data_IF_676124623410
#
_entry.id   IF_676124623410
#
_cell.length_a   1.000
_cell.length_b   1.000
_cell.length_c   1.000
_cell.angle_alpha   90.00
_cell.angle_beta   90.00
_cell.angle_gamma   90.00
#
_symmetry.space_group_name_H-M   'P 1'
#
loop_
_entity.id
_entity.type
_entity.pdbx_description
1 polymer ?
#
# COMPACT_ATOMS: atom_id res chain seq x y z
N UNK A 1 -19.00 -0.17 -13.33
CA UNK A 1 -19.00 -0.31 -11.78
C UNK A 1 -20.41 -1.13 -12.00
N UNK A 2 -21.43 -1.06 -12.38
CA UNK A 2 -22.48 -1.82 -12.31
C UNK A 2 -22.50 -3.36 -12.45
N UNK A 3 -21.80 -3.62 -13.83
CA UNK A 3 -21.33 -4.81 -13.86
C UNK A 3 -20.36 -5.67 -12.81
N UNK A 4 -19.52 -4.98 -11.93
CA UNK A 4 -18.53 -5.31 -11.50
C UNK A 4 -19.20 -5.65 -9.96
N UNK A 5 -19.87 -4.71 -9.69
CA UNK A 5 -20.58 -4.74 -7.96
C UNK A 5 -21.69 -5.85 -7.75
N UNK A 6 -22.49 -5.90 -9.09
CA UNK A 6 -23.72 -6.29 -9.12
C UNK A 6 -25.01 -5.70 -8.96
N UNK A 7 -24.45 -4.29 -8.32
CA UNK A 7 -25.57 -3.45 -7.52
C UNK A 7 -26.30 -2.75 -8.87
N UNK A 8 -27.71 -2.25 -8.55
CA UNK A 8 -28.41 -1.41 -9.51
C UNK A 8 -28.02 0.00 -9.51
N UNK A 9 -28.08 -0.03 -10.60
CA UNK A 9 -27.46 1.66 -11.01
C UNK A 9 -27.45 2.47 -10.25
N UNK A 10 -28.63 2.74 -9.57
CA UNK A 10 -29.11 3.66 -8.67
C UNK A 10 -28.52 3.96 -7.44
N UNK A 11 -28.41 2.53 -6.81
CA UNK A 11 -27.34 2.19 -5.52
C UNK A 11 -26.41 2.78 -5.81
N UNK A 12 -25.46 2.25 -7.20
CA UNK A 12 -24.03 2.79 -7.31
C UNK A 12 -24.44 4.25 -7.07
N UNK A 13 -25.51 5.13 -8.45
CA UNK A 13 -24.89 6.41 -7.81
C UNK A 13 -24.89 6.89 -6.59
N UNK A 14 -25.97 6.34 -5.93
CA UNK A 14 -26.39 6.51 -4.73
C UNK A 14 -25.02 6.56 -3.50
N UNK A 15 -24.09 5.85 -3.62
CA UNK A 15 -23.23 5.15 -3.32
C UNK A 15 -21.89 6.37 -3.70
N UNK A 16 -21.82 6.52 -5.23
CA UNK A 16 -20.89 7.51 -5.62
C UNK A 16 -20.70 9.08 -4.76
N UNK A 17 -22.12 9.27 -5.03
CA UNK A 17 -22.74 10.79 -4.45
C UNK A 17 -22.16 10.41 -3.14
N UNK A 18 -22.20 9.51 -2.35
CA UNK A 18 -22.25 9.92 -0.55
C UNK A 18 -20.63 9.71 -0.86
N UNK A 19 -19.68 9.43 -1.44
CA UNK A 19 -18.39 9.35 -1.31
C UNK A 19 -18.24 10.51 -2.05
N UNK A 20 -18.31 11.57 -3.29
CA UNK A 20 -18.50 12.94 -3.87
C UNK A 20 -18.48 13.90 -2.06
N UNK A 21 -19.76 13.52 -1.69
CA UNK A 21 -19.53 14.37 -0.54
C UNK A 21 -18.95 14.41 0.77
N UNK A 22 -18.47 12.91 0.72
CA UNK A 22 -17.30 13.20 1.54
C UNK A 22 -15.99 13.51 1.42
N UNK A 23 -15.57 14.05 -0.05
CA UNK A 23 -14.17 14.32 -0.76
C UNK A 23 -13.29 13.22 -1.01
N UNK A 24 -14.12 12.00 -0.91
CA UNK A 24 -13.08 11.08 -1.38
C UNK A 24 -13.31 10.20 -2.68
N UNK A 25 -14.08 11.08 -3.91
CA UNK A 25 -14.01 10.99 -4.84
C UNK A 25 -14.41 12.15 -5.54
N UNK A 26 -14.05 12.51 -6.32
CA UNK A 26 -14.69 13.64 -7.34
C UNK A 26 -14.86 13.01 -8.65
N UNK A 27 -15.86 13.79 -8.77
CA UNK A 27 -16.79 13.83 -10.32
C UNK A 27 -16.40 14.46 -11.77
N UNK A 28 -15.97 14.02 -12.36
CA UNK A 28 -15.33 14.62 -14.04
C UNK A 28 -15.94 14.26 -15.11
N UNK A 29 -16.23 15.44 -16.02
CA UNK A 29 -17.12 14.87 -16.78
C UNK A 29 -16.02 14.28 -17.95
N UNK A 30 -16.95 13.22 -18.69
CA UNK A 30 -16.44 12.20 -19.63
C UNK A 30 -16.51 13.04 -20.96
N UNK A 31 -15.28 12.26 -22.21
CA UNK A 31 -15.50 12.97 -23.06
C UNK A 31 -16.83 12.45 -23.86
N UNK A 32 -17.05 13.46 -24.73
CA UNK A 32 -18.36 12.96 -25.13
C UNK A 32 -18.05 11.94 -26.33
N UNK A 33 -18.88 10.67 -26.36
CA UNK A 33 -18.61 9.81 -27.34
C UNK A 33 -20.36 9.51 -28.60
N UNK A 34 -20.34 10.78 -29.06
CA UNK A 34 -21.59 10.51 -29.91
C UNK A 34 -22.70 11.13 -29.41
N UNK A 35 -23.71 11.15 -29.75
CA UNK A 35 -24.87 11.96 -29.17
C UNK A 35 -25.50 11.38 -27.86
N UNK A 36 -25.87 12.12 -27.49
CA UNK A 36 -26.00 12.43 -25.91
C UNK A 36 -25.46 13.02 -24.26
N UNK A 37 -25.80 13.03 -23.59
CA UNK A 37 -24.84 13.61 -21.94
C UNK A 37 -23.80 12.90 -22.18
N UNK A 38 -22.77 13.31 -22.27
CA UNK A 38 -21.27 13.16 -21.38
C UNK A 38 -21.67 12.37 -20.14
N UNK A 39 -20.75 11.29 -20.21
CA UNK A 39 -21.22 10.15 -18.73
C UNK A 39 -20.42 10.84 -17.98
N UNK A 40 -20.35 10.73 -16.84
CA UNK A 40 -19.98 11.08 -15.21
C UNK A 40 -18.47 9.91 -15.20
N UNK A 41 -17.64 10.37 -15.28
CA UNK A 41 -16.57 9.50 -14.68
C UNK A 41 -16.10 9.99 -13.29
N UNK A 42 -15.74 9.26 -12.20
CA UNK A 42 -15.72 9.09 -10.99
C UNK A 42 -13.73 8.98 -10.61
N UNK A 43 -13.31 9.63 -10.27
CA UNK A 43 -11.89 9.81 -9.53
C UNK A 43 -12.15 9.56 -8.11
N UNK A 44 -11.22 8.88 -7.74
CA UNK A 44 -10.74 8.75 -6.42
C UNK A 44 -9.91 10.03 -6.18
N UNK A 45 -10.25 11.12 -4.92
CA UNK A 45 -9.40 12.39 -4.55
C UNK A 45 -8.09 11.42 -3.68
N UNK A 46 -7.04 10.83 -4.46
CA UNK A 46 -5.97 10.51 -3.92
C UNK A 46 -5.71 11.84 -3.07
N UNK A 47 -6.16 12.36 -1.63
CA UNK A 47 -5.02 13.06 -0.78
C UNK A 47 -3.77 13.21 -0.40
N UNK A 48 -3.38 12.52 -1.24
CA UNK A 48 -2.12 11.78 -0.96
C UNK A 48 -1.12 13.33 -0.37
N UNK A 49 -1.52 13.88 -0.14
CA UNK A 49 -1.23 15.30 0.50
C UNK A 49 -1.77 15.61 1.63
N UNK A 50 -2.38 14.73 2.28
CA UNK A 50 -3.63 14.79 3.40
C UNK A 50 -2.61 15.16 4.30
N UNK A 51 -3.79 15.44 5.41
CA UNK A 51 -2.70 16.13 6.76
C UNK A 51 -2.03 14.82 7.44
N UNK A 52 -2.27 13.49 6.93
CA UNK A 52 -1.40 12.79 7.44
C UNK A 52 -0.21 12.15 6.60
N UNK A 53 -0.26 12.44 5.53
CA UNK A 53 0.81 12.10 4.99
C UNK A 53 1.94 13.38 5.05
N UNK A 54 1.42 14.57 5.31
CA UNK A 54 2.24 15.63 6.15
C UNK A 54 3.25 15.13 7.34
N UNK A 55 2.25 14.77 7.89
CA UNK A 55 2.43 14.55 9.57
C UNK A 55 3.67 12.82 9.43
N UNK A 56 3.18 12.13 8.27
CA UNK A 56 4.46 11.48 7.85
C UNK A 56 5.80 11.79 7.32
N UNK A 57 5.75 12.76 7.17
CA UNK A 57 7.35 13.33 6.52
C UNK A 57 7.58 14.06 7.59
N UNK A 58 6.89 14.89 8.69
CA UNK A 58 7.52 15.42 9.99
C UNK A 58 7.90 14.44 10.35
N UNK A 59 7.43 13.16 11.07
CA UNK A 59 7.58 12.16 11.98
C UNK A 59 9.12 11.48 11.29
N UNK A 60 9.39 11.05 10.03
CA UNK A 60 10.73 10.85 9.63
C UNK A 60 12.12 11.94 9.47
N UNK A 61 11.44 13.00 9.84
CA UNK A 61 12.60 14.44 9.59
C UNK A 61 12.96 13.79 11.00
N UNK A 62 11.76 13.85 12.07
CA UNK A 62 11.96 13.85 13.66
C UNK A 62 13.07 12.84 13.58
N UNK A 63 12.57 11.61 13.32
CA UNK A 63 13.54 10.07 13.12
C UNK A 63 14.81 10.67 12.65
N UNK A 64 15.06 10.89 11.53
CA UNK A 64 16.55 11.20 10.91
C UNK A 64 17.00 12.68 11.92
N UNK A 65 16.59 13.50 12.60
CA UNK A 65 17.08 14.29 13.23
C UNK A 65 17.63 13.57 14.85
N UNK A 66 17.05 13.06 15.34
CA UNK A 66 16.99 12.40 16.76
C UNK A 66 17.63 10.92 16.79
N UNK A 67 18.10 10.15 15.97
CA UNK A 67 18.82 9.05 15.08
C UNK A 67 20.28 8.80 14.84
N UNK A 68 21.10 8.28 15.71
CA UNK A 68 22.55 8.35 14.97
C UNK A 68 22.00 6.98 14.08
N UNK A 69 21.05 6.21 13.87
CA UNK A 69 20.22 5.16 12.62
C UNK A 69 19.21 5.29 12.39
N UNK A 70 18.49 6.36 11.97
CA UNK A 70 17.38 6.47 11.26
C UNK A 70 16.98 5.23 11.03
N UNK A 71 16.96 4.37 9.59
CA UNK A 71 16.76 3.38 8.62
C UNK A 71 16.90 2.21 9.45
N UNK A 72 17.67 1.75 10.60
CA UNK A 72 17.90 0.48 11.45
C UNK A 72 16.41 0.62 12.30
N UNK A 73 16.20 2.01 13.09
CA UNK A 73 15.39 1.84 13.70
C UNK A 73 13.76 1.81 13.41
N UNK A 74 13.76 2.31 12.27
CA UNK A 74 12.70 1.99 11.29
C UNK A 74 12.21 0.70 10.98
N UNK A 75 13.25 -0.11 10.23
CA UNK A 75 13.24 -1.26 9.86
C UNK A 75 12.77 -2.35 11.81
N UNK A 76 13.44 -1.69 12.43
CA UNK A 76 13.32 -2.66 13.66
C UNK A 76 11.23 -2.21 14.17
N UNK A 77 10.83 -1.05 14.24
CA UNK A 77 9.66 -0.46 14.48
C UNK A 77 8.98 -1.34 13.19
N UNK A 78 9.53 -1.39 11.73
CA UNK A 78 8.71 -1.65 11.03
C UNK A 78 8.39 -3.47 11.18
N UNK A 79 8.88 -4.37 12.07
CA UNK A 79 9.27 -5.56 11.77
C UNK A 79 8.36 -5.43 12.97
N UNK A 80 8.21 -4.99 14.64
CA UNK A 80 7.09 -4.78 15.63
C UNK A 80 5.63 -5.09 14.71
N UNK A 81 5.72 -4.31 13.47
CA UNK A 81 4.28 -3.53 13.10
C UNK A 81 3.95 -4.78 12.77
N UNK A 82 4.81 -5.36 11.80
CA UNK A 82 4.63 -5.99 10.74
C UNK A 82 4.60 -7.75 11.42
N UNK A 83 4.38 -7.77 12.62
CA UNK A 83 3.90 -9.27 13.61
C UNK A 83 2.88 -8.91 14.16
N UNK A 84 2.57 -7.99 14.10
CA UNK A 84 1.38 -7.18 14.76
C UNK A 84 0.10 -7.67 13.53
N UNK A 85 0.27 -7.27 12.79
CA UNK A 85 -0.06 -7.17 11.40
C UNK A 85 -0.75 -8.58 10.93
N UNK A 86 0.77 -9.66 10.85
CA UNK A 86 0.57 -10.88 10.40
C UNK A 86 -0.41 -11.60 11.34
N UNK A 87 -0.19 -11.52 13.13
CA UNK A 87 -1.45 -12.02 13.88
C UNK A 87 -3.04 -11.36 13.68
N UNK A 88 -3.22 -9.76 13.65
CA UNK A 88 -4.41 -9.31 13.17
C UNK A 88 -5.13 -10.29 11.99
N UNK A 89 -3.80 -10.53 10.93
CA UNK A 89 -4.75 -10.78 9.68
C UNK A 89 -5.35 -12.48 9.95
N UNK A 90 -4.14 -13.26 10.79
CA UNK A 90 -4.87 -14.24 11.05
C UNK A 90 -5.77 -14.45 12.28
N UNK A 91 -6.41 -13.57 12.68
CA UNK A 91 -7.45 -13.52 13.97
C UNK A 91 -8.70 -13.25 12.48
N UNK A 92 -8.69 -12.49 11.65
CA UNK A 92 -9.29 -12.03 10.57
C UNK A 92 -10.11 -13.02 9.48
N UNK A 93 -8.70 -13.95 8.78
CA UNK A 93 -8.83 -14.68 7.56
C UNK A 93 -8.77 -16.09 8.55
N UNK A 94 -8.10 -16.35 9.49
CA UNK A 94 -7.31 -18.16 9.46
C UNK A 94 -6.27 -17.86 9.41
N UNK A 95 -5.49 -19.37 9.72
CA UNK A 95 -4.05 -19.77 9.00
C UNK A 95 -4.24 -19.60 7.53
N UNK A 96 -3.34 -19.47 6.52
CA UNK A 96 -2.90 -19.88 5.53
C UNK A 96 -1.66 -21.08 5.46
N UNK A 97 -1.34 -21.72 4.82
CA UNK A 97 -0.31 -22.40 4.72
C UNK A 97 1.02 -21.66 3.80
N UNK A 98 0.30 -20.36 3.18
CA UNK A 98 1.65 -19.70 1.94
C UNK A 98 1.67 -18.31 2.45
N UNK A 99 2.56 -18.04 3.64
CA UNK A 99 3.14 -17.24 4.51
C UNK A 99 3.09 -15.89 3.37
N UNK A 100 3.90 -16.34 2.05
CA UNK A 100 4.14 -15.31 0.73
C UNK A 100 2.88 -14.70 0.50
N UNK A 101 1.49 -15.33 -0.49
CA UNK A 101 0.32 -15.13 -0.16
C UNK A 101 -0.30 -14.31 1.15
N UNK A 102 -0.08 -14.25 2.26
CA UNK A 102 -0.49 -13.63 3.43
C UNK A 102 0.02 -12.11 3.24
N UNK A 103 1.35 -12.27 2.90
CA UNK A 103 2.34 -11.21 3.19
C UNK A 103 1.56 -10.31 1.79
N UNK A 104 1.22 -10.76 0.89
CA UNK A 104 1.16 -10.13 -1.06
C UNK A 104 -0.53 -9.87 -0.24
N UNK A 105 -1.11 -10.34 0.15
CA UNK A 105 -2.47 -9.94 0.70
C UNK A 105 -2.78 -9.01 1.61
N UNK A 106 -1.29 -8.76 2.51
CA UNK A 106 -1.63 -7.29 3.40
C UNK A 106 -0.85 -6.28 2.71
N UNK A 107 -0.20 -6.23 2.17
CA UNK A 107 0.60 -4.99 1.22
C UNK A 107 -0.63 -4.77 0.12
N UNK A 108 -1.30 -5.43 -0.90
CA UNK A 108 -2.96 -4.97 -1.32
C UNK A 108 -3.55 -4.06 -0.49
N UNK A 109 -3.94 -4.69 1.25
CA UNK A 109 -4.85 -4.08 2.14
C UNK A 109 -4.42 -2.94 2.67
N UNK A 110 -2.99 -2.76 2.87
CA UNK A 110 -2.13 -1.64 2.97
C UNK A 110 -2.05 -0.76 1.53
N UNK A 111 -2.40 -0.83 0.45
CA UNK A 111 -2.18 -0.38 -0.68
C UNK A 111 -1.54 -0.09 -1.59
N UNK A 112 -0.39 -1.25 -1.31
CA UNK A 112 0.69 -1.17 -2.12
C UNK A 112 0.57 -1.68 -3.49
N UNK A 113 -0.29 -2.31 -3.98
CA UNK A 113 -1.00 -2.47 -4.89
C UNK A 113 0.25 -3.74 -5.98
N UNK A 114 0.02 -4.61 -5.09
CA UNK A 114 1.65 -5.53 -5.29
C UNK A 114 1.18 -6.24 -6.59
N UNK A 115 2.01 -6.68 -7.23
CA UNK A 115 1.85 -7.36 -8.25
C UNK A 115 3.47 -8.49 -9.10
N UNK A 116 2.91 -9.66 -9.54
CA UNK A 116 3.96 -10.40 -9.96
C UNK A 116 5.22 -10.00 -10.41
N UNK A 117 6.51 -10.18 -10.19
CA UNK A 117 7.56 -9.64 -10.92
C UNK A 117 8.01 -10.62 -11.88
N UNK A 118 9.11 -10.57 -12.21
CA UNK A 118 9.72 -11.63 -13.11
C UNK A 118 9.98 -13.39 -13.22
N UNK A 119 10.14 -13.39 -11.72
CA UNK A 119 9.92 -15.05 -11.02
C UNK A 119 9.52 -14.46 -9.58
N UNK A 120 9.40 -15.82 -8.92
CA UNK A 120 8.54 -16.36 -8.26
C UNK A 120 9.33 -15.91 -6.52
N UNK A 121 10.18 -15.04 -6.41
CA UNK A 121 10.82 -13.99 -5.30
C UNK A 121 10.35 -12.58 -5.70
N UNK A 122 10.27 -12.63 -6.38
CA UNK A 122 10.09 -10.94 -7.25
C UNK A 122 8.39 -10.50 -6.73
N UNK A 123 8.04 -9.24 -5.67
CA UNK A 123 6.88 -8.45 -6.16
C UNK A 123 7.00 -7.33 -6.22
N UNK A 124 6.35 -6.26 -7.64
CA UNK A 124 6.79 -5.12 -8.17
C UNK A 124 5.04 -4.35 -6.70
N UNK A 125 5.71 -3.63 -6.27
CA UNK A 125 5.14 -2.84 -5.47
C UNK A 125 4.47 -1.33 -6.49
N UNK A 126 3.51 -1.27 -6.85
CA UNK A 126 3.41 -0.31 -8.14
C UNK A 126 2.26 1.18 -7.53
N UNK A 127 2.15 1.18 -6.22
CA UNK A 127 1.71 2.11 -5.41
C UNK A 127 2.25 2.27 -3.93
N UNK A 128 2.76 3.36 -3.52
CA UNK A 128 3.38 3.70 -2.31
C UNK A 128 2.48 4.62 -1.70
N UNK A 129 1.62 4.40 -0.85
CA UNK A 129 0.49 5.02 0.24
C UNK A 129 1.25 6.39 0.85
N UNK A 130 2.43 6.21 0.96
CA UNK A 130 3.32 7.49 1.51
C UNK A 130 4.19 7.73 0.54
N UNK A 131 4.17 7.63 -0.79
CA UNK A 131 4.94 8.38 -1.38
C UNK A 131 6.18 9.31 -1.39
N UNK A 132 5.30 10.82 -1.30
CA UNK A 132 5.93 12.06 -0.68
C UNK A 132 6.92 11.69 0.50
N UNK A 133 6.53 11.28 1.51
CA UNK A 133 7.45 10.89 2.45
C UNK A 133 8.49 10.04 1.68
N UNK A 134 8.24 8.89 1.41
CA UNK A 134 9.32 8.43 1.10
C UNK A 134 10.26 8.95 -0.04
N UNK A 135 10.01 9.64 -0.64
CA UNK A 135 11.12 10.23 -1.65
C UNK A 135 11.56 11.39 -0.64
N UNK A 136 11.10 11.86 0.20
CA UNK A 136 11.68 12.99 1.50
C UNK A 136 12.73 12.05 2.09
N UNK A 137 12.55 10.83 2.60
CA UNK A 137 13.12 10.48 3.47
C UNK A 137 13.17 8.66 3.15
N UNK A 138 13.56 8.33 2.25
CA UNK A 138 13.43 6.83 2.08
C UNK A 138 14.18 5.75 2.67
N UNK A 139 15.47 5.89 3.07
CA UNK A 139 15.81 5.56 4.74
C UNK A 139 14.67 5.29 5.45
N UNK A 140 13.94 6.16 6.17
CA UNK A 140 13.27 5.43 6.94
C UNK A 140 11.72 5.33 6.41
N UNK A 141 11.10 5.98 5.54
CA UNK A 141 10.04 5.24 5.09
C UNK A 141 9.90 3.85 4.34
N UNK A 142 11.01 3.46 3.60
CA UNK A 142 11.37 2.25 3.41
C UNK A 142 11.74 1.14 4.00
N UNK A 143 12.36 1.94 4.84
CA UNK A 143 13.37 1.00 6.33
C UNK A 143 11.56 0.38 6.69
N UNK A 144 10.98 0.89 7.26
CA UNK A 144 9.40 0.59 7.62
C UNK A 144 8.88 -0.52 6.91
N UNK A 145 8.75 0.25 5.66
CA UNK A 145 8.31 -1.01 4.74
C UNK A 145 8.94 -2.23 4.48
N UNK A 146 10.26 -2.57 4.24
CA UNK A 146 10.89 -3.50 4.64
C UNK A 146 10.79 -4.54 6.04
N UNK A 147 10.87 -3.71 6.69
CA UNK A 147 10.88 -3.96 8.42
C UNK A 147 9.58 -4.83 8.10
N UNK A 148 8.12 -3.97 7.87
CA UNK A 148 6.71 -4.93 7.76
C UNK A 148 7.13 -6.23 7.32
N UNK A 149 7.65 -6.54 5.91
CA UNK A 149 7.81 -7.55 5.17
C UNK A 149 8.44 -8.73 6.40
N UNK A 150 9.41 -8.35 6.44
CA UNK A 150 11.17 -9.25 7.23
C UNK A 150 9.38 -9.51 8.93
N UNK A 151 9.26 -8.61 9.09
CA UNK A 151 8.18 -9.35 10.50
C UNK A 151 7.05 -9.63 10.22
N UNK A 152 6.50 -10.22 9.61
CA UNK A 152 5.28 -10.77 8.68
C UNK A 152 5.94 -11.87 8.82
N UNK A 153 7.06 -12.08 7.92
CA UNK A 153 7.50 -13.54 7.65
C UNK A 153 8.05 -14.14 8.76
N UNK A 154 8.24 -13.26 9.56
CA UNK A 154 8.95 -13.98 10.49
C UNK A 154 7.89 -14.74 11.75
N UNK A 155 6.70 -13.73 11.71
CA UNK A 155 5.32 -14.26 12.49
C UNK A 155 4.76 -15.64 11.81
N UNK A 156 5.07 -15.58 10.36
CA UNK A 156 4.29 -16.26 10.06
C UNK A 156 5.18 -17.30 9.90
N UNK A 157 6.34 -17.76 10.23
CA UNK A 157 7.23 -18.86 10.08
C UNK A 157 8.05 -19.07 9.58
N UNK A 158 8.39 -17.97 8.03
CA UNK A 158 8.89 -18.29 7.19
C UNK A 158 10.60 -17.16 7.42
N UNK A 159 11.64 -17.66 7.27
CA UNK A 159 12.89 -17.43 7.79
C UNK A 159 13.01 -15.87 6.44
N UNK A 160 12.91 -15.04 7.24
CA UNK A 160 13.29 -13.10 6.64
C UNK A 160 14.12 -12.95 5.87
N UNK A 161 15.55 -13.68 6.34
CA UNK A 161 16.64 -13.66 5.68
C UNK A 161 16.86 -13.57 3.95
N UNK A 162 17.36 -12.55 3.57
CA UNK A 162 17.43 -12.67 2.07
C UNK A 162 16.12 -11.76 1.47
N UNK A 163 15.54 -11.08 2.49
CA UNK A 163 14.11 -9.81 2.30
C UNK A 163 14.78 -8.47 1.57
N UNK A 164 14.38 -8.12 0.19
CA UNK A 164 14.96 -6.90 0.12
C UNK A 164 13.77 -6.19 -0.25
N UNK A 165 14.06 -4.81 -0.26
CA UNK A 165 13.32 -3.65 -1.01
C UNK A 165 14.00 -2.89 -1.83
N UNK A 166 13.92 -2.15 -2.94
CA UNK A 166 14.80 -1.70 -4.07
C UNK A 166 13.63 -0.54 -4.17
N UNK A 167 13.90 0.40 -3.54
CA UNK A 167 12.91 1.88 -3.62
C UNK A 167 13.09 2.41 -5.03
N UNK A 168 12.17 2.73 -5.62
CA UNK A 168 12.17 3.64 -7.24
C UNK A 168 12.91 2.41 -8.15
N UNK A 169 13.12 0.74 -7.94
CA UNK A 169 13.64 0.05 -8.98
C UNK A 169 13.24 0.54 -10.41
N UNK A 170 12.22 1.16 -11.02
CA UNK A 170 11.87 2.08 -12.36
C UNK A 170 10.84 2.76 -11.98
N UNK A 171 10.54 3.64 -12.99
CA UNK A 171 9.02 4.69 -12.84
C UNK A 171 7.96 4.03 -12.81
N UNK A 172 7.76 3.91 -11.91
CA UNK A 172 5.88 3.23 -11.16
C UNK A 172 6.14 2.12 -10.54
N UNK A 173 7.06 1.89 -9.97
CA UNK A 173 7.45 0.57 -9.10
C UNK A 173 8.63 0.57 -8.33
N UNK A 174 8.42 0.01 -6.50
CA UNK A 174 9.25 -0.51 -5.83
C UNK A 174 9.52 -2.18 -6.24
N UNK A 175 10.64 -2.72 -6.11
CA UNK A 175 11.19 -4.14 -6.53
C UNK A 175 11.51 -4.56 -5.01
N UNK A 176 10.03 -5.80 -4.04
CA UNK A 176 10.27 -6.56 -2.99
C UNK A 176 11.15 -8.17 -3.54
N UNK A 177 12.01 -8.03 -3.29
CA UNK A 177 12.04 -9.50 -3.42
C UNK A 177 11.87 -10.71 -1.83
N UNK A 178 11.61 -11.38 -1.60
CA UNK A 178 10.71 -12.34 -0.45
C UNK A 178 10.96 -13.66 -1.20
N UNK A 179 12.20 -14.43 -0.01
CA UNK A 179 12.41 -15.46 -0.35
C UNK A 179 11.33 -16.65 -0.80
N UNK A 180 11.94 -17.61 -1.47
CA UNK A 180 11.09 -18.45 -1.13
C UNK A 180 11.15 -19.41 0.24
N UNK A 181 10.12 -20.13 0.64
CA UNK A 181 9.90 -20.75 1.39
C UNK A 181 10.65 -22.20 1.55
#
# INVERSE_FOLDING_TARGET
MVRITGLHPNTVREHLDALVRRGLVRRIDGRPRGRGRPPYLYEHVDDGHGEYARLAVALADALELSSSDPTGHAEAVGEQWGRELARERRTRIGRTEDARAELVGELDDLGFEPRPGADDTEVLLTRCPLLEAAHRSPGVVCGIHLGIVRGMLDELGTDPAGSELEPFAAPGYCRLVVPSA
#
